data_IF_213609178648
#
_entry.id   IF_213609178648
#
_cell.length_a   1.000
_cell.length_b   1.000
_cell.length_c   1.000
_cell.angle_alpha   90.00
_cell.angle_beta   90.00
_cell.angle_gamma   90.00
#
_symmetry.space_group_name_H-M   'P 1'
#
loop_
_entity.id
_entity.type
_entity.pdbx_description
1 polymer ?
#
# COMPACT_ATOMS: atom_id res chain seq x y z
N UNK A 1 -23.70 -1.63 -7.84
CA UNK A 1 -22.45 -1.23 -7.83
C UNK A 1 -21.41 -1.10 -8.92
N UNK A 2 -20.21 0.18 -9.55
CA UNK A 2 -19.57 -0.22 -10.21
C UNK A 2 -18.47 -1.28 -10.05
N UNK A 3 -17.66 -1.77 -11.07
CA UNK A 3 -16.68 -3.02 -10.97
C UNK A 3 -15.92 -1.18 -10.22
N UNK A 4 -15.13 -0.39 -10.46
CA UNK A 4 -14.40 0.68 -10.17
C UNK A 4 -14.88 0.79 -8.63
N UNK A 5 -16.12 1.18 -8.18
CA UNK A 5 -16.37 1.12 -6.84
C UNK A 5 -16.38 0.20 -5.83
N UNK A 6 -16.44 -1.05 -6.58
CA UNK A 6 -15.68 -2.34 -5.41
C UNK A 6 -13.93 -2.34 -5.59
N UNK A 7 -13.37 -2.29 -6.54
CA UNK A 7 -11.58 -1.76 -6.55
C UNK A 7 -11.61 -1.17 -5.79
N UNK A 8 -12.19 0.60 -5.58
CA UNK A 8 -11.98 1.35 -4.60
C UNK A 8 -12.00 1.03 -3.09
N UNK A 9 -13.61 0.77 -2.98
CA UNK A 9 -13.43 0.42 -1.67
C UNK A 9 -12.58 -1.08 -1.39
N UNK A 10 -12.40 -2.16 -1.67
CA UNK A 10 -11.86 -3.15 -1.26
C UNK A 10 -10.47 -2.27 -1.42
N UNK A 11 -9.36 -1.78 -1.95
CA UNK A 11 -8.07 -1.43 -1.85
C UNK A 11 -8.11 -0.22 -1.09
N UNK A 12 -9.19 0.20 -0.25
CA UNK A 12 -9.69 1.39 0.45
C UNK A 12 -9.06 0.81 1.73
N UNK A 13 -10.04 -0.53 1.98
CA UNK A 13 -10.24 -1.54 3.72
C UNK A 13 -8.28 -1.70 3.49
N UNK A 14 -8.02 -2.26 2.66
CA UNK A 14 -6.80 -2.97 2.92
C UNK A 14 -5.69 -2.25 3.07
N UNK A 15 -5.37 -1.22 2.45
CA UNK A 15 -4.43 -0.13 3.13
C UNK A 15 -4.43 0.64 4.16
N UNK A 16 -5.69 0.77 4.57
CA UNK A 16 -6.38 1.52 6.13
C UNK A 16 -6.08 0.27 6.96
N UNK A 17 -6.50 -0.83 6.50
CA UNK A 17 -6.18 -1.88 7.68
C UNK A 17 -4.66 -1.96 7.68
N UNK A 18 -3.64 -1.91 6.57
CA UNK A 18 -2.84 -2.23 6.42
C UNK A 18 -1.65 -1.40 7.38
N UNK A 19 -2.10 -0.10 7.16
CA UNK A 19 -1.51 1.25 8.16
C UNK A 19 -2.02 1.09 9.59
N UNK A 20 -3.14 0.45 9.83
CA UNK A 20 -3.84 0.64 11.10
C UNK A 20 -3.13 -0.64 12.01
N UNK A 21 -2.82 -2.13 11.53
CA UNK A 21 -2.06 -2.69 12.17
C UNK A 21 -0.46 -2.39 12.18
N UNK A 22 0.27 -1.52 11.24
CA UNK A 22 1.32 -1.21 11.01
C UNK A 22 1.48 -0.08 12.67
N UNK A 23 0.48 0.98 12.99
CA UNK A 23 0.59 1.26 13.93
C UNK A 23 0.51 0.80 15.30
N UNK A 24 0.13 -0.07 15.14
CA UNK A 24 -0.39 -1.26 16.28
C UNK A 24 0.72 -2.17 16.64
N UNK A 25 1.50 -2.42 15.82
CA UNK A 25 2.83 -3.55 15.88
C UNK A 25 3.29 -3.48 14.71
N UNK A 26 4.40 -2.16 14.21
CA UNK A 26 5.05 -2.60 13.05
C UNK A 26 6.10 -3.39 13.06
N UNK A 27 6.83 -4.40 14.06
CA UNK A 27 8.11 -5.29 14.23
C UNK A 27 7.61 -6.36 13.27
N UNK A 28 7.04 -6.81 12.90
CA UNK A 28 6.21 -7.97 11.93
C UNK A 28 6.61 -7.21 10.45
N UNK A 29 6.46 -6.19 10.30
CA UNK A 29 6.45 -5.75 8.65
C UNK A 29 7.63 -5.39 8.68
N UNK A 30 8.71 -5.10 9.34
CA UNK A 30 10.18 -5.15 9.15
C UNK A 30 10.67 -6.15 8.64
N UNK A 31 10.09 -7.12 8.93
CA UNK A 31 10.95 -8.30 8.51
C UNK A 31 10.63 -8.76 6.76
N UNK A 32 9.79 -7.53 6.38
CA UNK A 32 9.33 -7.78 4.73
C UNK A 32 10.43 -6.57 4.13
N UNK A 33 11.29 -5.57 4.76
CA UNK A 33 12.35 -5.07 4.34
C UNK A 33 13.81 -5.96 4.54
N UNK A 34 14.41 -5.81 3.29
CA UNK A 34 15.83 -6.23 3.19
C UNK A 34 16.76 -5.75 4.24
N UNK A 35 17.37 -6.23 4.64
CA UNK A 35 18.51 -5.75 5.53
C UNK A 35 19.50 -4.44 5.30
N UNK A 36 19.81 -4.55 3.64
CA UNK A 36 20.60 -3.78 2.93
C UNK A 36 20.40 -1.91 2.67
N UNK A 37 18.26 -2.32 2.74
CA UNK A 37 17.76 -1.16 2.24
C UNK A 37 17.30 -0.81 3.67
N UNK A 38 17.42 -1.44 4.89
CA UNK A 38 16.79 -0.54 6.42
C UNK A 38 17.69 0.13 6.23
N UNK A 39 19.44 0.45 6.02
CA UNK A 39 20.14 0.83 6.69
C UNK A 39 19.79 2.33 5.82
N UNK A 40 19.48 2.57 4.17
CA UNK A 40 19.10 3.42 3.20
C UNK A 40 17.69 4.78 3.68
N UNK A 41 16.91 3.93 3.95
CA UNK A 41 15.67 3.92 4.12
C UNK A 41 14.88 4.14 5.54
N UNK A 42 15.66 3.72 6.97
CA UNK A 42 15.12 3.42 7.85
C UNK A 42 15.87 3.68 9.13
N UNK A 43 16.42 5.48 8.80
CA UNK A 43 17.25 5.93 10.03
C UNK A 43 16.91 5.78 11.32
N UNK A 44 15.50 6.19 11.12
CA UNK A 44 15.02 5.89 12.77
C UNK A 44 13.82 4.57 12.15
N UNK A 45 13.81 3.81 12.22
CA UNK A 45 12.75 2.33 12.43
C UNK A 45 11.19 2.73 12.15
N UNK A 46 11.28 3.27 14.16
CA UNK A 46 9.71 3.76 13.83
C UNK A 46 9.42 4.67 13.58
N UNK A 47 9.75 6.01 13.06
CA UNK A 47 9.89 6.78 12.86
C UNK A 47 9.29 6.60 11.04
N UNK A 48 9.94 5.72 10.74
CA UNK A 48 9.87 5.24 9.43
C UNK A 48 8.24 4.35 9.24
N UNK A 49 8.14 3.68 10.25
CA UNK A 49 6.86 3.40 9.88
C UNK A 49 5.51 3.81 10.09
N UNK A 50 5.90 4.55 11.15
CA UNK A 50 4.86 5.37 11.33
C UNK A 50 4.58 6.22 10.34
N UNK A 51 5.05 7.10 9.48
CA UNK A 51 5.18 7.57 8.06
C UNK A 51 4.12 6.53 6.95
N UNK A 52 4.90 5.50 7.05
CA UNK A 52 4.47 4.94 5.94
C UNK A 52 3.09 4.06 6.38
N UNK A 53 2.92 4.02 7.47
CA UNK A 53 1.25 3.69 7.82
C UNK A 53 0.49 4.49 7.91
N UNK A 54 0.91 6.12 8.29
CA UNK A 54 0.29 6.94 7.65
C UNK A 54 0.09 7.60 6.10
N UNK A 55 0.74 7.53 5.22
CA UNK A 55 0.44 7.05 4.19
C UNK A 55 -0.48 5.97 3.25
N UNK A 56 -0.47 4.40 3.91
CA UNK A 56 -1.52 3.73 3.70
C UNK A 56 -2.62 4.04 4.19
N UNK A 57 -3.15 4.92 5.32
CA UNK A 57 -4.15 5.18 6.18
C UNK A 57 -4.68 6.27 4.86
N UNK A 58 -3.86 6.99 4.73
CA UNK A 58 -4.48 8.66 3.90
C UNK A 58 -4.80 7.90 2.63
N UNK A 59 -4.10 7.68 2.10
CA UNK A 59 -4.40 6.58 0.66
C UNK A 59 -5.65 6.06 0.74
N UNK A 60 -6.11 4.95 1.70
CA UNK A 60 -6.99 4.20 1.72
C UNK A 60 -8.18 5.41 2.25
N UNK A 61 -8.50 5.95 2.96
CA UNK A 61 -9.50 7.11 3.40
C UNK A 61 -10.09 7.57 1.93
N UNK A 62 -8.26 8.47 1.57
CA UNK A 62 -8.90 9.05 0.04
C UNK A 62 -9.28 8.42 -1.10
N UNK A 63 -9.11 6.96 -1.24
CA UNK A 63 -10.05 6.32 -1.61
C UNK A 63 -11.66 5.75 -1.14
N UNK A 64 -11.85 6.16 -0.02
CA UNK A 64 -13.17 6.09 -0.03
C UNK A 64 -13.77 7.00 0.33
N UNK A 65 -12.93 8.08 0.03
CA UNK A 65 -13.73 9.43 -0.32
C UNK A 65 -14.45 9.72 -1.78
N UNK A 66 -13.52 8.99 -3.10
CA UNK A 66 -13.91 8.73 -4.03
C UNK A 66 -13.84 10.43 -5.09
N UNK A 67 -13.25 11.02 -3.99
CA UNK A 67 -12.67 12.64 -4.92
C UNK A 67 -11.10 12.02 -5.36
N UNK A 68 -11.06 12.91 -6.80
CA UNK A 68 -10.10 12.87 -7.71
C UNK A 68 -9.71 11.84 -7.71
N UNK A 69 -10.09 10.35 -8.18
CA UNK A 69 -10.11 8.83 -8.51
C UNK A 69 -8.73 8.90 -9.23
N UNK A 70 -9.04 9.47 -10.08
CA UNK A 70 -7.67 8.89 -10.79
C UNK A 70 -6.53 9.34 -10.70
N UNK A 71 -6.13 10.48 -9.92
CA UNK A 71 -4.63 10.81 -8.84
C UNK A 71 -4.52 10.10 -7.78
N UNK A 72 -5.68 9.58 -7.33
CA UNK A 72 -5.38 8.72 -5.99
C UNK A 72 -5.13 7.21 -6.62
N UNK A 73 -5.72 7.01 -7.71
CA UNK A 73 -5.87 5.52 -8.02
C UNK A 73 -3.97 5.52 -8.55
N UNK A 74 -3.77 6.51 -9.44
CA UNK A 74 -2.70 7.00 -9.52
C UNK A 74 -1.23 6.45 -8.86
N UNK A 75 -1.27 7.27 -7.64
CA UNK A 75 -0.50 7.56 -6.14
C UNK A 75 -0.51 5.94 -6.00
N UNK A 76 -2.06 5.57 -5.36
CA UNK A 76 -2.30 3.97 -5.24
C UNK A 76 -1.19 3.12 -5.71
N UNK A 77 -1.53 3.15 -7.08
CA UNK A 77 -0.72 1.90 -7.95
C UNK A 77 0.93 2.56 -7.98
N UNK A 78 1.10 3.45 -7.68
CA UNK A 78 3.18 3.89 -7.25
C UNK A 78 3.29 3.13 -6.15
N UNK A 79 2.33 3.23 -4.86
CA UNK A 79 2.85 2.99 -3.50
C UNK A 79 2.94 1.63 -3.77
N UNK A 80 1.99 0.99 -4.34
CA UNK A 80 1.70 -0.41 -4.29
C UNK A 80 2.69 -1.46 -5.15
N UNK A 81 3.38 -0.40 -6.02
CA UNK A 81 4.14 -1.38 -6.70
C UNK A 81 5.72 -1.45 -6.23
N UNK A 82 5.27 0.17 -5.51
CA UNK A 82 6.80 0.23 -4.22
C UNK A 82 7.03 -1.25 -3.44
N UNK A 83 6.03 -1.40 -2.43
CA UNK A 83 5.64 -1.92 -1.39
C UNK A 83 6.28 -3.83 -2.44
N UNK A 84 5.27 -3.98 -3.38
CA UNK A 84 5.79 -5.26 -4.31
C UNK A 84 7.10 -5.31 -4.52
N UNK A 85 7.91 -4.59 -5.02
CA UNK A 85 9.00 -4.52 -5.34
C UNK A 85 9.85 -4.78 -3.97
N UNK A 86 9.55 -3.93 -3.06
CA UNK A 86 10.46 -4.76 -1.62
C UNK A 86 9.62 -6.13 -1.18
N UNK A 87 8.71 -6.05 -1.12
CA UNK A 87 8.75 -7.64 -0.32
C UNK A 87 9.09 -9.02 -1.38
N UNK A 88 9.58 -8.60 -2.36
CA UNK A 88 9.75 -9.49 -3.56
C UNK A 88 11.43 -9.76 -3.27
N UNK A 89 11.22 -9.13 -2.67
CA UNK A 89 13.16 -9.18 -2.29
C UNK A 89 13.56 -10.62 -0.66
N UNK A 90 12.16 -10.71 0.25
CA UNK A 90 11.93 -11.20 1.37
C UNK A 90 10.98 -12.02 1.45
N UNK A 91 9.82 -12.03 0.99
CA UNK A 91 8.57 -13.12 0.92
C UNK A 91 8.29 -13.15 -0.11
N UNK A 92 7.98 -14.16 -1.06
CA UNK A 92 7.57 -14.61 -2.29
C UNK A 92 6.10 -14.80 -1.98
N UNK A 93 5.55 -15.37 -0.99
CA UNK A 93 3.85 -15.39 -0.55
C UNK A 93 3.30 -13.91 -0.14
N UNK A 94 4.26 -13.43 -0.06
CA UNK A 94 3.55 -11.90 0.11
C UNK A 94 3.55 -10.68 -1.16
N UNK A 95 4.48 -11.58 -1.39
CA UNK A 95 4.53 -10.22 -2.75
C UNK A 95 3.82 -10.85 -4.08
N UNK A 96 3.00 -12.11 -3.87
CA UNK A 96 2.15 -12.31 -4.97
C UNK A 96 1.29 -11.80 -4.86
N UNK A 97 0.47 -11.54 -3.23
CA UNK A 97 -0.73 -10.77 -2.73
C UNK A 97 -0.61 -9.50 -3.22
N UNK A 98 0.49 -8.45 -2.60
CA UNK A 98 0.67 -7.42 -2.84
C UNK A 98 1.02 -7.23 -4.46
N UNK A 99 1.27 -8.00 -5.76
CA UNK A 99 1.10 -7.84 -6.93
C UNK A 99 -0.13 -7.77 -7.41
N UNK A 100 -0.66 -8.03 -6.75
CA UNK A 100 -2.88 -8.39 -6.61
C UNK A 100 -3.46 -7.28 -6.72
N UNK A 101 -2.48 -6.65 -5.49
CA UNK A 101 -3.08 -5.36 -5.01
C UNK A 101 -3.03 -4.27 -5.93
N UNK A 102 -1.75 -4.36 -6.58
CA UNK A 102 -1.00 -3.61 -7.44
C UNK A 102 -1.75 -3.55 -8.94
N UNK A 103 -1.87 -4.73 -8.92
CA UNK A 103 -2.70 -5.10 -10.46
C UNK A 103 -4.48 -4.44 -10.22
N UNK A 104 -4.45 -4.55 -9.36
CA UNK A 104 -6.42 -3.93 -8.83
C UNK A 104 -6.54 -2.66 -8.45
N UNK A 105 -5.28 -2.11 -8.34
CA UNK A 105 -4.99 -0.65 -8.24
C UNK A 105 -5.10 0.06 -9.68
N UNK A 106 -3.88 -0.61 -10.43
CA UNK A 106 -3.37 -0.12 -12.05
C UNK A 106 -5.07 -0.54 -12.90
N UNK A 107 -6.03 -1.38 -12.62
CA UNK A 107 -7.07 -1.83 -12.90
C UNK A 107 -7.76 -0.29 -12.82
N UNK A 108 -8.11 -0.08 -11.63
CA UNK A 108 -9.16 0.99 -10.87
C UNK A 108 -8.25 2.08 -11.89
N UNK A 109 -6.97 2.62 -11.79
CA UNK A 109 -6.70 3.68 -12.39
C UNK A 109 -7.20 3.42 -14.32
N UNK A 110 -7.00 2.88 -14.93
CA UNK A 110 -7.68 2.34 -16.20
C UNK A 110 -9.00 2.69 -16.21
N UNK A 111 -9.62 2.23 -15.30
CA UNK A 111 -11.36 2.59 -15.08
C UNK A 111 -11.67 3.82 -14.73
N UNK A 112 -10.35 4.63 -13.87
CA UNK A 112 -11.19 6.10 -13.79
C UNK A 112 -10.91 7.22 -14.90
N UNK A 113 -10.34 6.99 -15.99
CA UNK A 113 -9.74 7.35 -17.15
C UNK A 113 -10.95 8.30 -17.57
#
# INVERSE_FOLDING_TARGET
MSAETVLRIGLGIVLTAFGADQLRDWKPWSAYVPLWLRWALMPSEPSFWRAHATLNILLGVALFAGAYEKWIATLVSLWLATITTVTAFTDWHTSIRDLGLTAGAIALLLLSI
#
